data_IF_237447666102
#
_entry.id   IF_237447666102
#
_cell.length_a   1.000
_cell.length_b   1.000
_cell.length_c   1.000
_cell.angle_alpha   90.00
_cell.angle_beta   90.00
_cell.angle_gamma   90.00
#
_symmetry.space_group_name_H-M   'P 1'
#
loop_
_entity.id
_entity.type
_entity.pdbx_description
1 polymer ?
#
# COMPACT_ATOMS: atom_id res chain seq x y z
N UNK A 1 -18.07 10.97 5.01
CA UNK A 1 -18.23 12.21 5.33
C UNK A 1 -16.43 12.36 4.86
N UNK A 2 -16.10 13.46 3.50
CA UNK A 2 -14.97 13.33 3.05
C UNK A 2 -13.93 14.33 3.87
N UNK A 3 -13.16 14.17 4.67
CA UNK A 3 -12.55 15.25 5.52
C UNK A 3 -12.08 16.39 4.70
N UNK A 4 -11.96 17.46 5.44
CA UNK A 4 -11.54 18.55 4.25
C UNK A 4 -10.08 18.49 5.04
N UNK A 5 -9.29 19.30 3.87
CA UNK A 5 -7.47 19.38 3.79
C UNK A 5 -7.28 19.75 5.14
N UNK A 6 -8.11 20.71 5.59
CA UNK A 6 -7.98 21.79 7.22
C UNK A 6 -7.53 20.69 8.55
N UNK A 7 -8.70 19.36 8.27
CA UNK A 7 -8.78 18.17 8.96
C UNK A 7 -7.85 16.97 8.77
N UNK A 8 -7.28 16.76 8.14
CA UNK A 8 -6.11 16.42 7.56
C UNK A 8 -6.35 14.95 6.90
N UNK A 9 -8.17 15.69 6.08
CA UNK A 9 -8.34 14.83 4.76
C UNK A 9 -7.42 14.87 3.83
N UNK A 10 -8.10 13.86 2.93
CA UNK A 10 -7.16 13.46 1.90
C UNK A 10 -6.86 11.93 1.68
N UNK A 11 -6.09 11.20 -0.28
CA UNK A 11 -5.62 10.46 -0.21
C UNK A 11 -4.08 10.47 0.27
N UNK A 12 -3.67 11.83 -0.09
CA UNK A 12 -2.16 11.85 0.35
C UNK A 12 -1.65 11.46 2.26
N UNK A 13 -2.29 11.68 3.03
CA UNK A 13 -2.43 11.13 4.19
C UNK A 13 -3.00 9.88 5.01
N UNK A 14 -4.19 9.55 3.95
CA UNK A 14 -4.60 8.26 3.84
C UNK A 14 -4.32 7.26 3.03
N UNK A 15 -4.35 7.28 2.50
CA UNK A 15 -4.15 6.19 1.45
C UNK A 15 -2.18 5.83 0.85
N UNK A 16 -2.14 7.39 0.74
CA UNK A 16 -0.17 7.06 0.23
C UNK A 16 0.61 6.47 1.18
N UNK A 17 0.84 7.02 2.54
CA UNK A 17 1.13 6.24 3.49
C UNK A 17 1.55 4.16 3.18
N UNK A 18 0.36 3.99 3.10
CA UNK A 18 0.46 2.47 2.50
C UNK A 18 1.36 2.02 1.33
N UNK A 19 1.26 2.41 0.30
CA UNK A 19 2.12 2.19 -0.79
C UNK A 19 3.53 2.68 -0.75
N UNK A 20 3.36 3.75 -0.38
CA UNK A 20 4.87 3.79 0.65
C UNK A 20 5.50 3.32 1.56
N UNK A 21 4.97 2.57 2.28
CA UNK A 21 5.85 1.56 3.23
C UNK A 21 5.86 0.33 2.87
N UNK A 22 4.75 -0.14 1.95
CA UNK A 22 4.87 -1.50 0.82
C UNK A 22 6.37 -1.13 0.38
N UNK A 23 6.47 -0.02 -0.69
CA UNK A 23 7.50 -0.02 -1.84
C UNK A 23 8.32 0.06 -0.76
N UNK A 24 8.59 0.70 0.07
CA UNK A 24 9.95 0.74 0.90
C UNK A 24 10.16 -0.55 1.41
N UNK A 25 9.34 -1.25 1.97
CA UNK A 25 9.51 -2.47 2.70
C UNK A 25 9.76 -3.71 1.67
N UNK A 26 9.62 -3.51 0.32
CA UNK A 26 9.99 -4.71 -0.68
C UNK A 26 11.38 -4.04 -1.15
N UNK A 27 11.85 -2.99 -1.55
CA UNK A 27 12.90 -2.66 -2.42
C UNK A 27 13.88 -1.78 -1.42
N UNK A 28 13.72 -1.41 -0.48
CA UNK A 28 14.90 -0.76 0.66
C UNK A 28 14.51 0.90 0.65
N UNK A 29 15.56 1.48 1.10
CA UNK A 29 15.36 2.80 1.01
C UNK A 29 15.30 3.81 -0.27
N UNK A 30 14.27 4.85 -0.17
CA UNK A 30 14.07 5.75 -1.41
C UNK A 30 14.53 7.36 -1.38
N UNK A 31 14.03 7.90 -2.29
CA UNK A 31 13.97 9.10 -2.29
C UNK A 31 13.08 9.49 -3.05
N UNK A 32 12.25 10.39 -2.52
CA UNK A 32 11.15 11.58 -3.91
C UNK A 32 11.74 11.94 -4.75
N UNK A 33 11.30 11.40 -6.09
CA UNK A 33 11.78 11.89 -7.35
C UNK A 33 10.73 13.25 -7.96
N UNK A 34 9.35 12.77 -7.76
CA UNK A 34 8.05 13.87 -8.13
C UNK A 34 6.94 13.30 -7.59
N UNK A 35 6.03 14.33 -7.74
CA UNK A 35 5.00 14.20 -6.82
C UNK A 35 3.65 15.28 -7.88
N UNK A 36 2.81 14.76 -7.78
CA UNK A 36 1.30 15.36 -8.68
C UNK A 36 0.33 14.65 -7.26
N UNK A 37 0.03 15.92 -6.46
CA UNK A 37 -1.21 16.02 -5.45
C UNK A 37 -2.38 17.09 -6.03
N UNK A 38 -3.32 16.38 -5.89
CA UNK A 38 -4.43 17.29 -6.83
C UNK A 38 -5.79 16.81 -6.34
N UNK A 39 -6.90 18.23 -6.51
CA UNK A 39 -7.98 18.43 -5.72
C UNK A 39 -8.95 18.62 -6.52
N UNK A 40 -8.85 17.74 -7.60
CA UNK A 40 -9.80 17.51 -8.60
C UNK A 40 -11.45 17.83 -8.06
N UNK A 41 -11.87 17.90 -7.08
CA UNK A 41 -13.25 17.56 -6.72
C UNK A 41 -13.62 18.72 -5.84
N UNK A 42 -12.60 19.25 -5.14
CA UNK A 42 -11.96 20.87 -4.30
C UNK A 42 -12.17 20.71 -2.63
N UNK A 43 -12.41 19.27 -2.02
CA UNK A 43 -12.35 19.54 -0.81
C UNK A 43 -11.14 19.20 -0.04
N UNK A 44 -10.65 18.16 -0.43
CA UNK A 44 -9.43 17.49 -0.36
C UNK A 44 -8.68 16.89 -1.32
N UNK A 45 -7.29 16.60 -1.21
CA UNK A 45 -6.77 15.76 -1.88
C UNK A 45 -7.21 14.35 -2.80
N UNK A 46 -7.37 14.51 -4.16
CA UNK A 46 -8.28 12.89 -4.43
C UNK A 46 -7.75 12.45 -5.32
N UNK A 47 -6.43 12.91 -6.02
CA UNK A 47 -5.70 12.08 -7.28
C UNK A 47 -4.15 13.04 -6.79
N UNK A 48 -3.47 11.67 -6.58
CA UNK A 48 -2.08 11.32 -6.34
C UNK A 48 -1.46 10.58 -6.58
N UNK A 49 -0.53 11.23 -7.24
CA UNK A 49 1.16 9.78 -7.86
C UNK A 49 2.43 10.51 -7.27
N UNK A 50 3.60 9.35 -6.81
CA UNK A 50 4.37 9.89 -6.23
C UNK A 50 5.55 9.21 -7.25
N UNK A 51 6.53 8.91 -7.18
CA UNK A 51 7.11 8.33 -8.15
C UNK A 51 8.66 8.45 -7.11
N UNK A 52 8.77 7.29 -6.68
CA UNK A 52 10.20 6.94 -5.72
C UNK A 52 11.64 6.40 -6.50
N UNK A 53 12.57 6.38 -6.21
CA UNK A 53 13.75 6.11 -6.66
C UNK A 53 14.28 5.25 -5.84
N UNK A 54 14.57 4.04 -5.94
CA UNK A 54 14.87 3.39 -4.69
C UNK A 54 16.49 2.80 -4.34
N UNK A 55 17.63 2.80 -2.96
CA UNK A 55 18.73 2.36 -3.74
C UNK A 55 19.19 1.16 -4.12
N UNK A 56 17.81 0.57 -4.12
CA UNK A 56 18.29 -0.61 -5.05
C UNK A 56 18.13 -0.69 -7.01
N UNK A 57 18.09 0.35 -7.02
CA UNK A 57 18.22 0.87 -8.67
C UNK A 57 16.25 0.85 -8.91
N UNK A 58 15.42 0.49 -8.41
CA UNK A 58 14.25 0.23 -8.81
C UNK A 58 13.39 1.49 -8.71
N UNK A 59 12.55 1.75 -9.29
CA UNK A 59 11.35 2.58 -9.55
C UNK A 59 10.33 2.48 -9.32
N UNK A 60 9.70 3.10 -8.30
CA UNK A 60 8.26 2.73 -7.77
C UNK A 60 7.22 3.93 -8.70
N UNK A 61 5.92 3.86 -8.77
CA UNK A 61 4.84 4.68 -9.36
C UNK A 61 4.19 4.71 -8.39
N UNK A 62 3.30 5.25 -7.83
CA UNK A 62 2.57 4.85 -6.24
C UNK A 62 1.23 5.72 -6.97
N UNK A 63 0.42 5.43 -7.25
CA UNK A 63 -1.06 6.19 -7.60
C UNK A 63 -1.71 5.97 -6.70
N UNK A 64 -2.69 6.40 -6.37
CA UNK A 64 -3.81 7.06 -5.17
C UNK A 64 -5.15 7.60 -6.12
N UNK A 65 -5.81 7.37 -6.61
CA UNK A 65 -7.09 8.25 -7.26
C UNK A 65 -8.87 7.58 -6.32
N UNK A 66 -9.50 8.52 -6.60
CA UNK A 66 -10.50 8.59 -5.89
C UNK A 66 -11.67 8.92 -6.82
N UNK A 67 -11.18 9.42 -8.08
CA UNK A 67 -12.05 9.88 -9.35
C UNK A 67 -11.88 8.81 -10.97
N UNK A 68 -10.86 7.91 -10.49
CA UNK A 68 -10.66 6.97 -11.81
C UNK A 68 -11.84 6.03 -11.57
N UNK A 69 -12.60 5.70 -12.74
CA UNK A 69 -13.70 4.51 -12.40
C UNK A 69 -12.70 3.16 -13.21
N UNK A 70 -12.84 2.00 -12.92
CA UNK A 70 -12.61 0.75 -12.99
C UNK A 70 -11.18 0.52 -12.85
N UNK A 71 -10.83 -0.56 -11.72
CA UNK A 71 -9.75 -0.82 -11.19
C UNK A 71 -8.68 -1.30 -12.03
N UNK A 72 -7.42 -1.04 -11.82
CA UNK A 72 -6.07 -1.65 -12.36
C UNK A 72 -5.72 -2.30 -11.60
N UNK A 73 -4.73 -3.44 -11.64
CA UNK A 73 -4.06 -4.29 -10.91
C UNK A 73 -3.89 -3.39 -9.29
N UNK A 74 -3.83 -3.73 -8.56
CA UNK A 74 -3.08 -2.99 -7.24
C UNK A 74 -1.71 -3.32 -7.14
N UNK A 75 -1.15 -4.15 -7.58
CA UNK A 75 0.12 -3.94 -7.49
C UNK A 75 0.79 -4.79 -9.46
N UNK A 76 1.69 -3.88 -9.75
CA UNK A 76 2.25 -4.35 -10.73
C UNK A 76 3.85 -4.20 -10.87
N UNK A 77 4.86 -5.45 -11.06
CA UNK A 77 6.13 -5.36 -10.84
C UNK A 77 6.44 -5.73 -12.14
N UNK A 78 7.67 -4.57 -12.74
CA UNK A 78 7.95 -5.25 -14.40
C UNK A 78 9.31 -5.21 -14.29
N UNK A 79 9.82 -6.62 -14.43
CA UNK A 79 11.65 -6.68 -14.45
C UNK A 79 11.81 -7.40 -15.87
N UNK A 80 13.04 -7.85 -15.89
CA UNK A 80 13.64 -8.48 -17.38
C UNK A 80 13.37 -9.61 -17.75
N UNK A 81 12.90 -10.29 -16.84
CA UNK A 81 12.26 -12.15 -17.09
C UNK A 81 10.25 -11.62 -17.14
N UNK A 82 9.71 -10.40 -16.86
CA UNK A 82 8.29 -10.86 -17.03
C UNK A 82 7.64 -9.92 -16.21
N UNK A 83 6.18 -9.71 -16.13
CA UNK A 83 5.64 -9.03 -15.14
C UNK A 83 4.67 -9.61 -13.99
N UNK A 84 5.06 -9.55 -12.59
CA UNK A 84 4.01 -9.61 -11.44
C UNK A 84 2.79 -9.22 -11.67
N UNK A 85 1.44 -9.46 -11.81
CA UNK A 85 0.15 -8.28 -11.44
C UNK A 85 -0.06 -8.97 -10.33
N UNK A 86 -0.82 -8.20 -9.11
CA UNK A 86 -1.78 -8.99 -7.84
C UNK A 86 -2.95 -8.09 -7.99
N UNK A 87 -3.98 -8.56 -8.68
CA UNK A 87 -5.31 -7.80 -8.71
C UNK A 87 -5.85 -7.13 -7.30
N UNK A 88 -5.94 -8.26 -6.35
CA UNK A 88 -6.71 -7.86 -4.76
C UNK A 88 -5.40 -8.23 -3.92
N UNK A 89 -5.67 -7.00 -3.24
CA UNK A 89 -4.26 -6.84 -2.02
C UNK A 89 -5.22 -7.71 -0.53
N UNK A 90 -6.56 -7.33 -0.28
CA UNK A 90 -6.61 -7.55 1.16
C UNK A 90 -8.26 -8.32 0.81
N UNK A 91 -7.84 -9.46 0.66
CA UNK A 91 -8.99 -10.67 0.94
C UNK A 91 -10.16 -10.52 2.41
N UNK A 92 -9.19 -10.32 3.41
CA UNK A 92 -10.25 -10.06 4.21
C UNK A 92 -11.40 -8.85 5.15
N UNK A 93 -10.73 -8.06 4.11
CA UNK A 93 -12.01 -6.44 4.16
C UNK A 93 -13.28 -6.88 3.95
N UNK A 94 -13.59 -7.66 3.17
CA UNK A 94 -14.78 -7.85 2.79
C UNK A 94 -15.54 -9.00 3.79
N UNK A 95 -14.93 -9.90 4.08
CA UNK A 95 -14.84 -10.24 6.01
C UNK A 95 -14.79 -9.99 7.07
N UNK A 96 -14.39 -8.64 7.10
CA UNK A 96 -14.58 -7.63 8.43
C UNK A 96 -15.84 -6.62 8.37
N UNK A 97 -15.95 -6.08 6.96
CA UNK A 97 -17.34 -6.09 6.34
C UNK A 97 -18.45 -6.60 6.68
N UNK A 98 -18.62 -7.54 6.60
CA UNK A 98 -19.87 -8.44 6.61
C UNK A 98 -20.02 -8.90 7.96
N UNK A 99 -18.98 -8.27 8.97
CA UNK A 99 -19.19 -8.43 10.83
C UNK A 99 -18.19 -9.76 11.42
N UNK A 100 -18.12 -10.33 9.93
CA UNK A 100 -16.94 -11.73 10.75
C UNK A 100 -15.31 -11.45 11.41
N UNK A 101 -15.17 -12.01 12.75
CA UNK A 101 -14.49 -12.08 13.23
C UNK A 101 -13.40 -13.07 13.48
N UNK A 102 -11.66 -12.21 13.30
CA UNK A 102 -10.82 -13.13 12.92
C UNK A 102 -10.24 -14.38 14.19
N UNK A 103 -11.36 -14.76 14.80
CA UNK A 103 -11.02 -15.36 15.77
C UNK A 103 -11.23 -17.23 15.37
N UNK A 104 -11.97 -17.28 14.29
CA UNK A 104 -12.13 -18.71 14.05
C UNK A 104 -10.96 -19.34 12.99
N UNK A 105 -10.82 -20.49 12.72
CA UNK A 105 -10.12 -21.08 11.60
C UNK A 105 -10.84 -20.93 10.03
N UNK A 106 -11.51 -20.83 10.08
CA UNK A 106 -12.76 -20.17 8.63
C UNK A 106 -12.12 -19.54 8.18
N UNK A 107 -11.67 -18.63 9.19
CA UNK A 107 -11.27 -17.10 8.54
C UNK A 107 -9.96 -17.60 8.04
N UNK A 108 -8.76 -17.73 7.90
CA UNK A 108 -7.55 -18.32 7.03
C UNK A 108 -8.05 -19.02 5.83
N UNK A 109 -9.15 -19.37 5.35
CA UNK A 109 -9.49 -20.43 4.26
C UNK A 109 -10.39 -19.44 3.13
N UNK A 110 -11.30 -18.57 3.37
CA UNK A 110 -11.69 -18.16 2.31
C UNK A 110 -11.39 -17.28 1.68
N UNK A 111 -10.08 -16.80 1.52
CA UNK A 111 -9.62 -15.28 1.35
C UNK A 111 -8.36 -15.80 0.09
N UNK A 112 -7.97 -16.07 -0.98
CA UNK A 112 -6.59 -16.11 -1.96
C UNK A 112 -6.64 -14.73 -2.66
N UNK A 113 -6.05 -14.06 -2.78
CA UNK A 113 -5.80 -13.13 -3.72
C UNK A 113 -4.64 -14.07 -4.83
N UNK A 114 -5.31 -13.68 -5.98
CA UNK A 114 -4.50 -14.07 -6.95
C UNK A 114 -2.86 -13.43 -7.95
N UNK A 115 -2.41 -14.17 -7.82
CA UNK A 115 -1.07 -13.12 -8.81
C UNK A 115 -0.90 -13.87 -10.09
N UNK A 116 -0.38 -12.88 -11.16
CA UNK A 116 -0.26 -13.73 -12.52
C UNK A 116 0.99 -13.54 -12.88
N UNK A 117 1.97 -14.32 -13.51
CA UNK A 117 3.61 -13.95 -13.82
C UNK A 117 3.37 -13.58 -15.29
N UNK A 118 3.46 -13.07 -16.20
CA UNK A 118 3.45 -12.67 -17.66
C UNK A 118 4.74 -12.60 -18.07
N UNK A 119 5.34 -14.10 -19.00
CA UNK A 119 6.44 -14.23 -19.36
C UNK A 119 6.19 -14.53 -20.80
N UNK A 120 6.43 -13.08 -22.01
CA UNK A 120 6.17 -13.14 -23.44
C UNK A 120 4.48 -12.90 -23.78
N UNK A 121 4.12 -14.25 -23.87
CA UNK A 121 2.99 -15.16 -24.27
C UNK A 121 2.46 -15.70 -23.44
N UNK A 122 3.20 -16.43 -22.45
CA UNK A 122 2.83 -17.48 -21.29
C UNK A 122 2.18 -16.51 -19.87
N UNK A 123 1.04 -17.04 -19.17
CA UNK A 123 0.52 -16.53 -17.63
C UNK A 123 0.45 -17.68 -17.17
N UNK A 124 1.28 -17.69 -15.72
CA UNK A 124 1.32 -18.33 -15.00
C UNK A 124 0.82 -17.72 -13.53
N UNK A 125 -0.83 -18.70 -13.13
CA UNK A 125 -1.28 -18.07 -11.77
C UNK A 125 -0.60 -18.68 -10.45
N UNK A 126 -0.55 -17.81 -9.91
CA UNK A 126 -0.81 -18.37 -8.70
C UNK A 126 -1.79 -18.10 -7.26
N UNK A 127 -1.45 -18.80 -6.23
CA UNK A 127 -2.34 -18.33 -5.13
C UNK A 127 -1.47 -17.43 -4.32
N UNK A 128 -2.00 -16.69 -3.45
CA UNK A 128 -1.33 -15.84 -2.77
C UNK A 128 -1.30 -16.54 -1.27
N UNK A 129 -0.29 -16.52 -0.58
CA UNK A 129 -0.16 -16.88 1.04
C UNK A 129 -1.06 -16.32 1.51
N UNK A 130 -1.54 -16.80 2.67
CA UNK A 130 -2.41 -16.50 3.56
C UNK A 130 -2.08 -15.41 3.96
N UNK A 131 -2.95 -14.28 4.53
CA UNK A 131 -2.73 -12.94 5.36
C UNK A 131 -3.46 -13.45 6.49
N UNK A 132 -3.23 -12.61 7.74
CA UNK A 132 -3.84 -12.91 8.91
C UNK A 132 -3.53 -12.04 9.84
N UNK A 133 -4.32 -10.57 9.69
CA UNK A 133 -4.39 -9.54 10.92
C UNK A 133 -4.15 -9.48 11.80
N UNK A 134 -4.78 -11.00 12.65
CA UNK A 134 -4.08 -11.83 14.01
C UNK A 134 -2.76 -12.29 14.33
N UNK A 135 -1.70 -12.46 13.44
CA UNK A 135 -0.13 -11.85 13.60
C UNK A 135 0.45 -10.90 13.83
N UNK A 136 -0.13 -9.76 12.96
CA UNK A 136 -0.05 -8.25 13.63
C UNK A 136 -0.19 -8.23 14.99
N UNK A 137 -1.43 -8.58 15.56
CA UNK A 137 -1.32 -8.42 17.30
C UNK A 137 -1.10 -8.69 17.88
N UNK A 138 -0.10 -10.23 17.45
CA UNK A 138 0.55 -11.15 18.27
C UNK A 138 1.78 -10.74 17.92
N UNK A 139 2.42 -9.75 17.21
CA UNK A 139 3.83 -9.54 17.15
C UNK A 139 3.18 -8.11 18.08
N UNK A 140 2.72 -7.43 18.18
CA UNK A 140 2.23 -6.09 18.98
C UNK A 140 2.48 -6.78 20.79
N UNK A 141 1.53 -7.55 20.89
CA UNK A 141 1.34 -8.02 21.98
C UNK A 141 2.64 -8.75 22.65
N UNK A 142 3.76 -9.10 22.14
CA UNK A 142 5.49 -9.70 21.99
C UNK A 142 6.10 -8.37 22.22
N UNK A 143 5.95 -7.43 21.28
CA UNK A 143 6.36 -6.21 21.67
C UNK A 143 6.60 -5.56 22.99
N UNK A 144 4.89 -5.50 23.41
CA UNK A 144 4.37 -4.76 24.55
C UNK A 144 5.28 -5.41 25.92
N UNK A 145 5.47 -7.31 25.69
CA UNK A 145 6.41 -7.87 26.68
C UNK A 145 7.64 -7.57 26.60
N UNK A 146 8.31 -6.75 26.01
CA UNK A 146 10.29 -6.44 25.56
C UNK A 146 10.40 -7.41 24.39
N UNK A 147 9.45 -7.44 23.53
CA UNK A 147 9.80 -8.25 22.44
C UNK A 147 10.02 -7.09 20.94
N UNK A 148 10.08 -7.63 19.61
CA UNK A 148 10.75 -6.54 18.97
C UNK A 148 9.29 -6.07 18.26
N UNK A 149 9.06 -4.84 18.20
CA UNK A 149 7.84 -3.95 17.25
C UNK A 149 7.91 -4.54 15.85
N UNK A 150 6.89 -5.12 15.08
CA UNK A 150 6.35 -5.17 13.82
C UNK A 150 6.53 -4.30 13.06
N UNK A 151 6.77 -2.91 13.28
CA UNK A 151 6.98 -1.85 12.59
C UNK A 151 7.91 -1.33 13.41
N UNK A 152 9.51 -0.71 12.90
CA UNK A 152 10.36 0.06 13.50
C UNK A 152 9.77 1.68 13.31
N UNK A 153 10.00 2.27 14.17
CA UNK A 153 9.95 4.30 14.49
C UNK A 153 10.61 4.29 13.57
N UNK A 154 12.00 4.13 13.17
CA UNK A 154 13.31 4.25 11.70
C UNK A 154 12.12 4.16 10.64
N UNK A 155 11.59 2.89 10.47
CA UNK A 155 10.59 2.37 8.94
C UNK A 155 9.10 3.55 8.99
N UNK A 156 8.79 3.58 10.42
CA UNK A 156 7.63 4.75 10.34
C UNK A 156 8.04 6.30 10.07
N UNK A 157 9.17 6.81 10.44
CA UNK A 157 9.71 8.00 10.50
C UNK A 157 10.24 8.00 8.75
N UNK A 158 10.62 7.35 8.00
CA UNK A 158 10.89 7.42 6.38
C UNK A 158 9.59 7.44 5.25
N UNK A 159 8.62 6.66 5.85
CA UNK A 159 7.25 6.92 5.54
C UNK A 159 7.08 8.49 5.35
N UNK A 160 7.00 8.94 6.66
CA UNK A 160 6.52 10.12 7.11
C UNK A 160 7.40 11.17 6.44
N UNK A 161 8.67 10.70 6.63
CA UNK A 161 9.29 11.71 5.71
C UNK A 161 9.07 11.91 3.77
N UNK A 162 8.92 10.90 3.12
CA UNK A 162 8.18 10.90 2.12
C UNK A 162 6.90 12.01 1.82
N UNK A 163 6.03 10.87 2.68
CA UNK A 163 4.74 12.27 2.66
C UNK A 163 4.92 13.48 2.98
N UNK A 164 5.58 13.91 4.01
CA UNK A 164 6.16 15.40 4.35
C UNK A 164 6.13 16.37 2.94
N UNK A 165 7.45 15.42 2.00
CA UNK A 165 8.19 15.79 1.17
C UNK A 165 7.14 16.16 -0.22
N UNK A 166 6.00 14.72 -0.23
CA UNK A 166 5.23 15.31 -1.32
C UNK A 166 4.36 16.40 -0.88
N UNK A 167 3.69 16.56 0.12
CA UNK A 167 2.99 17.77 0.65
C UNK A 167 3.72 19.17 0.46
N UNK A 168 5.04 19.28 1.17
CA UNK A 168 5.71 20.37 0.38
C UNK A 168 5.89 20.76 -1.20
N UNK A 169 5.87 19.54 -1.74
CA UNK A 169 6.01 20.12 -3.46
C UNK A 169 5.11 20.19 -3.96
N UNK A 170 3.71 19.92 -3.33
CA UNK A 170 2.31 20.39 -3.91
C UNK A 170 1.95 21.92 -3.50
N UNK A 171 2.77 22.69 -2.77
CA UNK A 171 2.24 24.08 -1.91
C UNK A 171 3.44 25.03 -3.66
N UNK A 172 4.17 24.59 -4.32
CA UNK A 172 4.95 25.29 -5.19
C UNK A 172 4.16 25.63 -6.71
#
# INVERSE_FOLDING_TARGET
EKQSAAQGGGNLLDLQPHLVSTALNWFGPAKLVTSSVRSIRGAADDDITLVLKHDSGVDSYLSASAIIGGGGPRIRLSGDNGTLLIQDLDPQEALLKSGAKPVNGKWQQSTKSKAFIHQGDEVTEYDSVDVNYTEFYTQVNGALSGGKWPVSIDEALAVAAIIDQAREASFR
#
